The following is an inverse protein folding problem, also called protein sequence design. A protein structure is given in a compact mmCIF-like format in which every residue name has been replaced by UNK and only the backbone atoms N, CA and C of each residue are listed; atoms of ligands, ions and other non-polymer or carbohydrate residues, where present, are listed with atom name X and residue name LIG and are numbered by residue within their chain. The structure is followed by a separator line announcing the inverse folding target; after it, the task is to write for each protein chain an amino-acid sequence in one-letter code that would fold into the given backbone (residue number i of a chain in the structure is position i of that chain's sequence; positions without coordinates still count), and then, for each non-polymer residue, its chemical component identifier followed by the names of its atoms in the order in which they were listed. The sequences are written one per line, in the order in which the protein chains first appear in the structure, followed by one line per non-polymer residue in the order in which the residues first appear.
data_IF_455776046133
#
_entry.id   IF_455776046133
#
_cell.length_a   1.000
_cell.length_b   1.000
_cell.length_c   1.000
_cell.angle_alpha   90.00
_cell.angle_beta   90.00
_cell.angle_gamma   90.00
#
_symmetry.space_group_name_H-M   'P 1'
#
loop_
_entity.id
_entity.type
_entity.pdbx_description
1 polymer ?
#
# COMPACT_ATOMS: atom_id res chain seq x y z
N UNK A 1 -22.84 -35.73 22.33
CA UNK A 1 -22.44 -35.80 20.92
C UNK A 1 -23.42 -34.66 20.30
N UNK A 2 -22.46 -33.39 20.57
CA UNK A 2 -22.79 -32.13 19.78
C UNK A 2 -22.24 -32.59 18.39
N UNK A 3 -22.93 -32.31 17.53
CA UNK A 3 -22.04 -32.15 16.34
C UNK A 3 -22.91 -30.98 15.79
N UNK A 4 -21.22 -30.38 15.54
CA UNK A 4 -20.98 -28.96 15.16
C UNK A 4 -21.23 -28.58 13.61
N UNK A 5 -22.46 -28.11 13.35
CA UNK A 5 -22.41 -27.76 11.71
C UNK A 5 -22.10 -26.65 11.32
N UNK A 6 -20.99 -26.57 10.61
CA UNK A 6 -20.00 -25.46 10.36
C UNK A 6 -20.22 -24.94 8.95
N UNK A 7 -21.45 -23.58 9.02
CA UNK A 7 -22.18 -22.94 8.36
C UNK A 7 -20.52 -22.10 7.38
N UNK A 8 -20.61 -22.68 6.13
CA UNK A 8 -19.55 -21.68 5.21
C UNK A 8 -20.68 -20.75 4.57
N UNK A 9 -20.50 -19.65 4.76
CA UNK A 9 -20.99 -18.78 3.85
C UNK A 9 -20.79 -19.02 2.45
N UNK A 10 -21.63 -19.80 1.78
CA UNK A 10 -21.48 -19.41 0.20
C UNK A 10 -21.34 -18.15 -0.20
N UNK A 11 -20.37 -18.12 -1.46
CA UNK A 11 -20.68 -16.74 -2.30
C UNK A 11 -21.93 -16.19 -2.42
N UNK A 12 -22.16 -14.96 -2.72
CA UNK A 12 -23.31 -14.74 -3.52
C UNK A 12 -23.64 -15.03 -4.89
N UNK A 13 -24.21 -15.06 -5.90
CA UNK A 13 -24.38 -15.96 -6.76
C UNK A 13 -23.69 -15.12 -7.83
N UNK A 14 -23.63 -13.64 -7.43
CA UNK A 14 -22.86 -12.34 -8.34
C UNK A 14 -21.45 -12.70 -8.23
N UNK A 15 -21.24 -12.77 -7.18
CA UNK A 15 -19.47 -13.58 -7.11
C UNK A 15 -19.17 -14.56 -7.53
N UNK A 16 -20.21 -15.81 -8.10
CA UNK A 16 -19.88 -17.12 -8.49
C UNK A 16 -20.03 -16.80 -10.08
N UNK A 17 -20.91 -16.27 -10.13
CA UNK A 17 -20.86 -15.75 -11.97
C UNK A 17 -19.86 -14.88 -12.31
N UNK A 18 -19.38 -13.74 -11.72
CA UNK A 18 -17.97 -13.14 -11.72
C UNK A 18 -16.81 -13.99 -11.59
N UNK A 19 -16.58 -15.27 -11.27
CA UNK A 19 -15.69 -15.86 -10.95
C UNK A 19 -15.30 -17.02 -12.12
N UNK A 20 -16.73 -17.50 -12.65
CA UNK A 20 -16.61 -18.26 -13.90
C UNK A 20 -16.85 -17.63 -14.82
N UNK A 21 -17.41 -16.28 -15.24
CA UNK A 21 -16.80 -15.06 -16.39
C UNK A 21 -15.66 -14.66 -16.52
N UNK A 22 -15.10 -14.42 -15.22
CA UNK A 22 -13.14 -14.71 -15.07
C UNK A 22 -12.50 -15.69 -16.10
N UNK A 23 -12.53 -16.99 -15.37
CA UNK A 23 -12.14 -18.20 -15.90
C UNK A 23 -12.52 -18.44 -17.37
N UNK A 24 -13.31 -18.12 -17.62
CA UNK A 24 -13.67 -18.07 -19.41
C UNK A 24 -13.32 -17.16 -20.07
N UNK A 25 -12.90 -15.76 -19.70
CA UNK A 25 -12.02 -14.68 -20.49
C UNK A 25 -10.84 -14.71 -20.62
N UNK A 26 -9.85 -15.51 -19.53
CA UNK A 26 -8.54 -15.78 -19.35
C UNK A 26 -7.85 -16.42 -19.86
N UNK A 27 -8.62 -17.16 -21.22
CA UNK A 27 -7.65 -17.67 -22.46
C UNK A 27 -7.37 -17.38 -23.60
N UNK A 28 -7.11 -15.61 -23.76
CA UNK A 28 -6.83 -14.93 -24.57
C UNK A 28 -5.87 -14.04 -24.65
N UNK A 29 -5.30 -14.06 -25.63
CA UNK A 29 -3.89 -13.35 -25.98
C UNK A 29 -3.35 -11.83 -26.25
N UNK A 30 -4.58 -10.94 -25.52
CA UNK A 30 -4.65 -9.58 -25.54
C UNK A 30 -5.16 -8.79 -24.07
N UNK A 31 -4.04 -8.30 -23.43
CA UNK A 31 -4.26 -7.81 -22.53
C UNK A 31 -5.15 -6.45 -22.28
N UNK A 32 -5.58 -5.72 -23.49
CA UNK A 32 -6.26 -4.41 -24.00
C UNK A 32 -7.77 -4.98 -23.76
N UNK A 33 -8.53 -5.52 -23.74
CA UNK A 33 -10.12 -5.76 -23.17
C UNK A 33 -9.95 -5.93 -21.95
N UNK A 34 -8.14 -6.44 -20.77
CA UNK A 34 -8.52 -6.94 -19.64
C UNK A 34 -8.69 -5.38 -18.58
N UNK A 35 -7.53 -4.10 -19.27
CA UNK A 35 -8.21 -2.99 -18.66
C UNK A 35 -9.45 -2.41 -18.67
N UNK A 36 -10.30 -2.68 -19.81
CA UNK A 36 -11.43 -1.90 -20.11
C UNK A 36 -12.35 -2.59 -19.30
N UNK A 37 -12.69 -3.84 -18.88
CA UNK A 37 -13.55 -4.56 -18.02
C UNK A 37 -13.16 -3.97 -16.58
N UNK A 38 -12.04 -3.87 -16.14
CA UNK A 38 -11.86 -3.52 -14.88
C UNK A 38 -12.91 -2.04 -14.55
N UNK A 39 -14.16 -1.87 -14.30
CA UNK A 39 -14.87 -1.29 -13.82
C UNK A 39 -14.44 -0.84 -12.03
N UNK A 40 -13.36 0.22 -11.87
CA UNK A 40 -12.58 -0.06 -11.05
C UNK A 40 -14.13 1.15 -10.13
N UNK A 41 -15.05 0.55 -9.97
CA UNK A 41 -15.82 0.41 -8.86
C UNK A 41 -15.67 1.06 -7.24
N UNK A 42 -14.56 1.61 -6.69
CA UNK A 42 -14.14 2.03 -5.72
C UNK A 42 -15.65 2.24 -4.59
N UNK A 43 -16.01 0.87 -4.33
CA UNK A 43 -17.13 0.81 -2.91
C UNK A 43 -16.51 2.09 -2.23
N UNK A 44 -15.40 2.54 -2.19
CA UNK A 44 -15.43 4.27 -1.10
C UNK A 44 -15.81 5.59 -2.22
N UNK A 45 -15.96 5.30 -3.31
CA UNK A 45 -16.15 6.56 -3.97
C UNK A 45 -17.90 7.39 -3.97
N UNK A 46 -18.72 6.26 -4.12
CA UNK A 46 -20.33 6.49 -4.38
C UNK A 46 -20.56 6.83 -2.84
N UNK A 47 -20.42 6.17 -1.76
CA UNK A 47 -20.62 6.38 -0.36
C UNK A 47 -20.17 7.49 0.55
N UNK A 48 -19.04 7.90 -0.16
CA UNK A 48 -18.16 9.01 -0.10
C UNK A 48 -19.36 10.37 -0.59
N UNK A 49 -19.06 10.15 -2.17
CA UNK A 49 -20.17 11.26 -2.88
C UNK A 49 -21.46 11.71 -2.26
N UNK A 50 -21.94 10.56 -2.18
CA UNK A 50 -23.42 10.73 -1.41
C UNK A 50 -23.72 11.09 0.03
N UNK A 51 -22.78 10.63 1.40
CA UNK A 51 -22.47 11.45 2.24
C UNK A 51 -22.07 12.67 2.49
N UNK A 52 -20.95 13.38 1.84
CA UNK A 52 -20.72 14.51 1.10
C UNK A 52 -21.65 15.29 0.45
N UNK A 53 -22.51 14.93 -0.16
CA UNK A 53 -23.47 15.71 -0.59
C UNK A 53 -24.86 16.05 0.77
N UNK A 54 -24.70 15.49 1.48
CA UNK A 54 -25.50 15.28 2.79
C UNK A 54 -25.14 15.92 3.75
N UNK A 55 -23.42 16.11 3.74
CA UNK A 55 -22.99 17.11 4.81
C UNK A 55 -22.73 18.74 3.92
N UNK A 56 -22.83 18.70 2.94
CA UNK A 56 -22.80 20.47 2.45
C UNK A 56 -23.96 20.49 2.32
N UNK A 57 -25.65 19.98 2.81
CA UNK A 57 -26.91 20.37 3.00
C UNK A 57 -26.82 20.52 4.12
N UNK A 58 -26.15 19.79 5.23
CA UNK A 58 -26.34 19.90 6.21
C UNK A 58 -25.89 21.65 7.15
N UNK A 59 -26.84 22.21 6.99
CA UNK A 59 -26.89 23.46 7.84
C UNK A 59 -25.97 23.65 9.16
N UNK A 60 -26.03 22.50 9.88
CA UNK A 60 -25.34 22.44 11.29
C UNK A 60 -24.28 22.72 10.77
N UNK A 61 -23.34 22.27 9.73
CA UNK A 61 -21.33 22.14 9.30
C UNK A 61 -21.60 23.98 9.24
N UNK A 62 -20.80 24.47 9.75
CA UNK A 62 -19.91 25.45 9.23
C UNK A 62 -19.74 26.47 7.71
N UNK A 63 -20.18 27.25 7.57
CA UNK A 63 -20.17 27.81 5.80
C UNK A 63 -18.76 27.50 5.70
N UNK A 64 -18.02 27.80 6.38
CA UNK A 64 -16.27 27.68 6.20
C UNK A 64 -15.69 26.20 5.76
N UNK A 65 -16.19 25.33 6.55
CA UNK A 65 -16.29 23.87 6.20
C UNK A 65 -17.00 23.85 4.86
N UNK A 66 -18.19 23.76 5.19
CA UNK A 66 -18.65 23.85 3.96
C UNK A 66 -18.11 23.87 2.28
N UNK A 67 -17.66 24.99 2.02
CA UNK A 67 -16.59 25.92 0.89
C UNK A 67 -15.67 25.09 0.66
N UNK A 68 -15.09 24.54 2.08
CA UNK A 68 -13.63 23.96 1.93
C UNK A 68 -13.76 22.45 0.99
N UNK A 69 -14.82 21.64 1.47
CA UNK A 69 -15.47 20.47 1.15
C UNK A 69 -15.62 20.85 -0.13
N UNK A 70 -16.72 21.96 -0.73
CA UNK A 70 -17.02 22.10 -2.01
C UNK A 70 -16.05 22.18 -2.82
N UNK A 71 -14.91 23.08 -2.49
CA UNK A 71 -13.28 22.88 -3.69
C UNK A 71 -12.65 21.57 -3.44
N UNK A 72 -12.84 21.00 -2.12
CA UNK A 72 -11.59 19.80 -2.53
C UNK A 72 -12.59 18.63 -3.55
N UNK A 73 -13.85 18.80 -2.82
CA UNK A 73 -14.95 17.33 -4.18
C UNK A 73 -15.13 17.97 -5.39
N UNK A 74 -14.61 19.49 -5.76
CA UNK A 74 -14.71 19.93 -7.19
C UNK A 74 -16.61 20.00 -7.25
N UNK A 75 -17.44 20.49 -6.51
CA UNK A 75 -18.78 20.45 -6.33
C UNK A 75 -18.33 21.84 -6.70
N UNK A 76 -18.71 22.38 -8.16
CA UNK A 76 -18.91 23.36 -8.69
C UNK A 76 -19.53 24.70 -8.59
N UNK A 77 -21.20 23.86 -9.09
CA UNK A 77 -22.72 24.42 -8.66
C UNK A 77 -22.76 25.03 -6.23
N UNK A 78 -21.72 24.48 -6.06
CA UNK A 78 -21.80 24.47 -4.81
C UNK A 78 -21.05 25.49 -4.07
N UNK A 79 -19.95 25.60 -4.86
CA UNK A 79 -18.33 26.22 -4.71
C UNK A 79 -18.69 27.86 -4.86
N UNK A 80 -19.76 27.91 -5.93
CA UNK A 80 -20.28 29.43 -6.42
C UNK A 80 -21.28 30.20 -5.18
N UNK A 81 -22.34 29.33 -5.17
CA UNK A 81 -22.92 29.71 -4.15
C UNK A 81 -22.86 30.21 -2.44
N UNK A 82 -21.72 29.21 -1.73
CA UNK A 82 -21.17 29.10 -0.38
C UNK A 82 -20.25 30.40 -0.71
N UNK A 83 -19.25 30.45 -2.13
CA UNK A 83 -18.75 31.98 -1.67
C UNK A 83 -19.46 32.74 -1.83
N UNK A 84 -20.22 33.25 -2.19
CA UNK A 84 -21.19 34.49 -2.42
C UNK A 84 -22.07 34.37 -0.93
N UNK A 85 -22.05 33.41 -0.41
CA UNK A 85 -22.96 33.29 1.17
C UNK A 85 -21.71 33.51 2.09
N UNK A 86 -20.20 33.12 1.83
CA UNK A 86 -19.17 33.65 2.93
C UNK A 86 -18.79 35.36 3.28
N UNK A 87 -19.08 35.22 4.53
CA UNK A 87 -18.79 36.80 5.36
C UNK A 87 -17.30 37.20 4.68
N UNK A 88 -17.21 38.88 4.70
CA UNK A 88 -15.86 38.99 3.88
C UNK A 88 -15.03 38.81 4.70
N UNK A 89 -14.89 38.50 6.25
CA UNK A 89 -13.50 38.23 6.78
C UNK A 89 -13.49 36.86 6.57
N UNK A 90 -13.88 36.22 6.36
CA UNK A 90 -14.05 34.51 6.01
C UNK A 90 -13.54 34.56 4.61
N UNK A 91 -13.96 35.11 3.78
CA UNK A 91 -13.46 34.80 2.13
C UNK A 91 -11.69 35.49 2.37
N UNK A 92 -11.27 36.43 3.52
CA UNK A 92 -9.97 36.80 3.44
C UNK A 92 -9.22 35.93 3.84
N UNK A 93 -9.47 34.37 4.00
CA UNK A 93 -9.00 33.28 4.21
C UNK A 93 -8.48 32.73 3.64
N UNK A 94 -9.07 32.63 2.24
CA UNK A 94 -8.88 31.45 0.90
C UNK A 94 -8.82 32.63 -0.56
N UNK A 95 -8.98 33.94 0.10
CA UNK A 95 -7.97 34.51 -1.25
C UNK A 95 -6.88 36.06 -0.97
N UNK A 96 -6.02 36.01 -1.17
CA UNK A 96 -5.17 36.97 -1.13
C UNK A 96 -4.81 38.23 -2.62
N UNK A 97 -5.74 39.40 -2.60
CA UNK A 97 -5.48 40.12 -3.54
C UNK A 97 -4.15 40.38 -4.38
N UNK A 98 -3.18 40.53 -3.87
CA UNK A 98 -1.57 40.59 -4.00
C UNK A 98 -1.39 38.98 -4.67
N UNK A 99 -1.05 38.07 -4.19
CA UNK A 99 -0.60 37.03 -4.30
C UNK A 99 -1.23 35.58 -3.98
N UNK A 100 -1.69 34.83 -4.60
CA UNK A 100 -2.51 33.24 -4.08
C UNK A 100 -1.55 32.64 -3.51
N UNK A 101 -0.12 32.77 -3.59
CA UNK A 101 1.16 31.86 -2.74
C UNK A 101 1.09 32.36 -1.42
N UNK A 102 0.70 33.57 -1.04
CA UNK A 102 0.29 34.23 0.76
C UNK A 102 -1.11 33.13 1.36
N UNK A 103 -1.89 32.53 0.50
CA UNK A 103 -3.39 31.90 1.19
C UNK A 103 -2.52 30.95 1.48
N UNK A 104 -2.46 30.55 2.80
CA UNK A 104 -2.32 29.41 4.05
C UNK A 104 -3.66 28.31 3.85
N UNK A 105 -4.28 28.28 2.63
CA UNK A 105 -5.05 27.27 2.11
C UNK A 105 -4.22 26.05 1.48
N UNK A 106 -5.23 24.84 1.34
CA UNK A 106 -5.27 23.80 0.57
C UNK A 106 -4.88 24.14 -0.81
N UNK A 107 -4.03 23.98 -1.72
CA UNK A 107 -4.18 24.62 -3.60
C UNK A 107 -5.17 24.20 -3.85
N UNK A 108 -5.94 22.86 -3.86
CA UNK A 108 -7.56 23.04 -4.61
C UNK A 108 -8.15 24.20 -4.35
N UNK A 109 -8.44 24.39 -2.74
CA UNK A 109 -9.44 25.57 -2.60
C UNK A 109 -8.61 27.34 -2.88
N UNK A 110 -7.61 27.40 -3.03
CA UNK A 110 -7.11 28.54 -3.49
C UNK A 110 -7.30 28.34 -5.15
N UNK A 111 -6.99 27.26 -5.69
CA UNK A 111 -7.17 27.50 -7.36
C UNK A 111 -8.76 27.43 -7.33
N UNK A 112 -9.57 26.90 -6.56
CA UNK A 112 -11.25 27.07 -7.26
C UNK A 112 -11.61 28.63 -6.79
N UNK A 113 -11.23 28.89 -5.65
CA UNK A 113 -11.29 30.47 -5.25
C UNK A 113 -10.67 31.64 -6.52
N UNK A 114 -9.80 31.00 -7.28
CA UNK A 114 -9.49 32.31 -8.08
C UNK A 114 -9.76 32.12 -9.49
N UNK A 115 -10.53 30.90 -9.50
CA UNK A 115 -11.49 30.31 -10.97
C UNK A 115 -12.98 30.98 -10.84
N UNK A 116 -13.57 30.96 -9.95
CA UNK A 116 -14.86 31.41 -8.97
C UNK A 116 -14.42 32.86 -9.54
N UNK A 117 -13.71 33.62 -8.98
CA UNK A 117 -13.39 35.31 -9.30
C UNK A 117 -12.91 35.81 -10.40
N UNK A 118 -12.75 34.00 -11.14
CA UNK A 118 -11.97 35.21 -12.93
C UNK A 118 -11.05 35.57 -12.74
N UNK A 119 -10.20 35.03 -11.96
CA UNK A 119 -8.50 35.50 -11.78
C UNK A 119 -7.80 34.99 -11.78
N UNK A 120 -7.78 33.68 -12.70
CA UNK A 120 -6.78 32.73 -13.32
C UNK A 120 -5.47 32.73 -13.31
N UNK A 121 -5.33 33.96 -14.08
CA UNK A 121 -4.24 34.66 -14.30
C UNK A 121 -3.31 34.51 -13.34
N UNK A 122 -3.79 35.34 -12.15
CA UNK A 122 -2.82 35.17 -10.42
C UNK A 122 -2.15 34.27 -9.98
N UNK A 123 -3.10 33.04 -10.57
CA UNK A 123 -2.40 31.63 -10.25
C UNK A 123 -1.27 31.08 -10.89
N UNK A 124 -0.56 31.87 -11.84
CA UNK A 124 0.58 31.55 -13.06
C UNK A 124 1.87 31.69 -11.99
N UNK A 125 1.95 32.58 -11.25
CA UNK A 125 3.37 32.81 -10.60
C UNK A 125 3.58 31.21 -9.71
N UNK A 126 2.32 30.54 -9.08
CA UNK A 126 2.13 29.45 -8.48
C UNK A 126 2.20 28.23 -9.07
N UNK A 127 1.77 27.70 -10.45
CA UNK A 127 1.99 27.46 -11.63
C UNK A 127 3.60 27.07 -11.66
N UNK A 128 3.87 28.30 -12.03
CA UNK A 128 5.49 28.29 -12.63
C UNK A 128 6.47 27.98 -11.86
N UNK A 129 6.48 28.04 -10.01
CA UNK A 129 7.03 27.59 -9.48
C UNK A 129 6.97 26.49 -9.44
N UNK A 130 6.08 25.45 -9.32
CA UNK A 130 6.48 23.76 -9.16
C UNK A 130 6.57 23.27 -11.12
N UNK A 131 6.37 24.01 -11.83
CA UNK A 131 6.34 23.30 -13.41
C UNK A 131 6.12 24.53 -14.11
N UNK A 132 7.09 25.00 -15.05
CA UNK A 132 7.69 26.29 -15.98
C UNK A 132 6.30 26.21 -17.05
N UNK A 133 6.06 25.11 -17.54
CA UNK A 133 5.11 24.31 -18.71
C UNK A 133 3.56 24.09 -18.70
N UNK A 134 3.28 23.95 -17.23
CA UNK A 134 2.27 23.35 -16.98
C UNK A 134 0.63 24.53 -17.09
N UNK A 135 -0.36 24.09 -17.70
CA UNK A 135 -1.82 24.64 -17.62
C UNK A 135 -2.04 24.51 -16.41
N UNK A 136 -3.06 25.24 -16.21
CA UNK A 136 -4.11 25.35 -14.60
C UNK A 136 -4.69 23.64 -14.48
N UNK A 137 -5.55 23.66 -15.77
CA UNK A 137 -5.78 21.99 -15.25
C UNK A 137 -4.94 20.79 -15.17
N UNK A 138 -3.80 20.89 -15.78
CA UNK A 138 -2.21 20.40 -15.92
C UNK A 138 -2.36 20.02 -14.28
N UNK A 139 -1.79 21.55 -13.66
CA UNK A 139 -1.52 22.05 -12.40
C UNK A 139 -2.24 21.39 -11.30
N UNK A 140 -3.70 21.92 -11.50
CA UNK A 140 -5.16 20.92 -10.44
C UNK A 140 -4.59 19.18 -10.70
N UNK A 141 -4.57 19.09 -11.76
CA UNK A 141 -4.89 17.41 -12.08
C UNK A 141 -3.63 16.65 -11.36
N UNK A 142 -2.18 17.17 -11.33
CA UNK A 142 -0.87 17.10 -10.92
C UNK A 142 -1.21 16.53 -8.68
N UNK A 143 -1.87 18.10 -8.94
CA UNK A 143 -2.12 18.51 -7.36
C UNK A 143 -3.22 17.34 -6.93
N UNK A 144 -4.45 17.60 -7.30
CA UNK A 144 -5.32 16.31 -6.88
C UNK A 144 -4.75 14.84 -7.10
N UNK A 145 -4.14 14.70 -8.03
CA UNK A 145 -3.76 13.43 -7.34
C UNK A 145 -2.44 12.90 -6.66
N UNK A 146 -1.56 13.96 -6.57
CA UNK A 146 -0.62 13.96 -5.17
C UNK A 146 -1.55 14.03 -3.93
N UNK A 147 -2.22 14.48 -4.10
CA UNK A 147 -2.81 14.33 -2.36
C UNK A 147 -3.72 12.95 -2.25
N UNK A 148 -4.02 12.18 -3.48
CA UNK A 148 -4.62 11.01 -3.11
C UNK A 148 -6.33 11.39 -3.00
N UNK A 149 -6.26 12.74 -4.20
CA UNK A 149 -8.09 12.87 -4.08
C UNK A 149 -8.41 12.36 -5.96
N UNK A 150 -9.16 11.35 -5.43
CA UNK A 150 -9.79 10.09 -6.88
C UNK A 150 -10.55 11.33 -7.11
N UNK A 151 -11.18 12.24 -6.91
CA UNK A 151 -12.59 12.53 -7.26
C UNK A 151 -12.12 14.02 -8.07
N UNK A 152 -11.69 14.61 -7.71
CA UNK A 152 -10.92 15.65 -7.97
C UNK A 152 -9.70 15.40 -9.41
N UNK A 153 -8.89 14.20 -9.24
CA UNK A 153 -7.94 13.86 -10.47
C UNK A 153 -9.20 13.42 -11.39
N UNK A 154 -10.09 12.65 -11.16
CA UNK A 154 -10.87 12.40 -12.27
C UNK A 154 -11.55 13.64 -12.59
N UNK A 155 -12.25 14.66 -11.74
CA UNK A 155 -12.60 15.85 -12.50
C UNK A 155 -11.37 16.83 -14.02
N UNK A 156 -10.25 16.97 -13.25
CA UNK A 156 -9.75 17.72 -13.57
C UNK A 156 -9.37 16.75 -15.08
N UNK A 157 -8.73 15.35 -14.81
CA UNK A 157 -8.46 15.02 -16.16
C UNK A 157 -9.47 14.83 -17.14
N UNK A 158 -10.66 15.39 -17.14
CA UNK A 158 -11.73 15.19 -18.01
C UNK A 158 -11.80 16.57 -18.62
N UNK A 159 -11.17 17.24 -17.89
CA UNK A 159 -10.64 18.96 -18.95
C UNK A 159 -9.04 19.37 -19.36
N UNK A 160 -8.40 18.20 -19.16
CA UNK A 160 -7.47 17.85 -20.02
C UNK A 160 -7.80 17.75 -21.39
N UNK A 161 -7.05 18.46 -22.52
CA UNK A 161 -6.72 18.15 -23.91
C UNK A 161 -5.94 16.67 -23.77
N UNK A 162 -5.88 16.46 -25.33
CA UNK A 162 -5.09 14.81 -25.63
C UNK A 162 -3.67 15.29 -25.59
N UNK A 163 -3.08 16.44 -25.93
CA UNK A 163 -1.85 17.04 -25.63
C UNK A 163 -1.35 16.94 -24.61
N UNK A 164 -2.43 17.93 -23.30
CA UNK A 164 -2.34 17.85 -21.97
C UNK A 164 -1.87 16.26 -21.26
N UNK A 165 -2.94 15.25 -21.66
CA UNK A 165 -2.31 14.01 -20.71
C UNK A 165 -1.38 13.03 -21.54
N UNK A 166 -0.67 13.60 -22.52
CA UNK A 166 0.10 12.43 -23.32
C UNK A 166 1.25 13.42 -22.45
N UNK A 167 1.54 14.43 -22.41
CA UNK A 167 2.70 15.29 -21.39
C UNK A 167 2.47 14.88 -20.23
N UNK A 168 1.76 14.71 -19.42
CA UNK A 168 1.49 14.56 -17.92
C UNK A 168 1.45 13.39 -17.24
N UNK A 169 0.69 12.28 -17.66
CA UNK A 169 -0.33 11.55 -17.26
C UNK A 169 0.49 10.32 -16.90
N UNK A 170 1.50 9.82 -17.19
CA UNK A 170 2.67 8.73 -17.06
C UNK A 170 3.28 9.64 -15.98
N UNK A 171 4.07 10.20 -15.87
CA UNK A 171 4.57 11.33 -14.79
C UNK A 171 4.19 11.20 -13.43
N UNK A 172 2.58 11.83 -13.47
CA UNK A 172 2.02 11.77 -12.53
C UNK A 172 1.78 10.31 -11.54
N UNK A 173 1.63 9.59 -12.69
CA UNK A 173 1.63 8.54 -12.10
C UNK A 173 2.42 7.98 -11.07
N UNK A 174 3.54 8.06 -11.84
CA UNK A 174 4.70 7.41 -11.46
C UNK A 174 5.09 8.63 -9.74
N UNK A 175 4.75 9.57 -9.99
CA UNK A 175 4.77 10.31 -8.75
C UNK A 175 3.98 10.08 -7.47
N UNK A 176 2.70 9.85 -7.74
CA UNK A 176 1.62 8.83 -7.07
C UNK A 176 1.95 7.51 -6.19
N UNK A 177 2.76 6.68 -7.16
CA UNK A 177 3.22 5.66 -6.70
C UNK A 177 4.09 5.71 -5.56
N UNK A 178 5.29 6.90 -6.54
CA UNK A 178 6.64 6.57 -5.48
C UNK A 178 5.87 7.60 -4.01
N UNK A 179 5.05 8.69 -4.37
CA UNK A 179 4.83 9.56 -2.89
C UNK A 179 4.22 8.89 -1.71
N UNK A 180 3.04 7.53 -2.36
CA UNK A 180 2.93 6.97 -1.44
C UNK A 180 3.82 5.86 -0.71
N UNK A 181 4.79 5.73 -1.30
CA UNK A 181 5.80 4.67 -0.61
C UNK A 181 6.67 4.99 -0.12
N UNK A 182 7.39 6.12 -0.16
CA UNK A 182 8.22 6.71 0.39
C UNK A 182 7.62 7.39 1.61
N UNK A 183 6.33 7.36 1.95
CA UNK A 183 6.09 8.07 2.90
C UNK A 183 6.58 9.44 3.22
N UNK A 184 7.18 10.04 2.52
CA UNK A 184 7.84 11.57 2.44
C UNK A 184 6.59 12.10 2.43
N UNK A 185 5.93 12.35 3.81
CA UNK A 185 5.26 13.91 3.95
C UNK A 185 6.03 14.79 3.83
N UNK A 186 6.58 15.18 2.74
CA UNK A 186 7.22 16.04 1.73
C UNK A 186 6.61 17.90 2.22
N UNK A 187 6.73 18.19 3.19
CA UNK A 187 5.80 19.60 3.62
C UNK A 187 4.43 19.64 2.82
N UNK A 188 3.52 18.75 2.28
CA UNK A 188 2.26 18.53 1.84
C UNK A 188 1.39 18.96 3.35
N UNK A 189 1.20 19.82 3.30
CA UNK A 189 -0.27 20.85 4.48
C UNK A 189 -0.71 19.75 4.76
N UNK A 190 -1.25 19.14 5.59
CA UNK A 190 -1.86 17.98 6.37
C UNK A 190 -2.97 17.69 5.05
N UNK A 191 -2.45 16.52 4.32
CA UNK A 191 -3.14 16.64 3.64
C UNK A 191 -4.55 15.06 4.51
N UNK A 192 -5.74 16.00 4.23
CA UNK A 192 -7.31 15.50 4.35
C UNK A 192 -7.22 13.80 4.45
N UNK A 193 -6.24 13.44 3.32
CA UNK A 193 -6.44 12.27 2.61
C UNK A 193 -5.79 11.28 3.22
N UNK A 194 -6.30 10.11 3.77
CA UNK A 194 -5.28 8.83 4.50
C UNK A 194 -4.33 8.18 2.95
N UNK A 195 -3.40 8.18 3.56
CA UNK A 195 -2.53 7.04 2.69
C UNK A 195 -2.98 6.21 1.52
N UNK A 196 -4.15 5.34 1.92
CA UNK A 196 -5.00 4.51 1.23
C UNK A 196 -5.44 5.09 -0.05
N UNK A 197 -6.12 6.46 0.01
CA UNK A 197 -6.70 7.27 -1.25
C UNK A 197 -5.61 7.06 -2.58
N UNK A 198 -4.28 6.97 -2.09
CA UNK A 198 -3.43 6.87 -3.39
C UNK A 198 -3.30 5.49 -4.08
N UNK A 199 -4.26 4.57 -3.68
CA UNK A 199 -4.06 3.58 -4.14
C UNK A 199 -5.22 3.44 -5.10
N UNK A 200 -6.69 4.13 -5.06
CA UNK A 200 -7.57 4.31 -6.02
C UNK A 200 -7.13 5.38 -7.09
N UNK A 201 -6.63 6.66 -6.26
CA UNK A 201 -5.88 7.25 -7.75
C UNK A 201 -4.87 6.95 -8.47
N UNK A 202 -3.98 5.82 -7.98
CA UNK A 202 -3.21 4.97 -9.18
C UNK A 202 -3.53 4.18 -9.93
N UNK A 203 -4.59 3.35 -9.23
CA UNK A 203 -6.31 2.38 -10.19
C UNK A 203 -6.40 3.10 -11.17
N UNK A 204 -7.32 4.66 -10.70
CA UNK A 204 -7.44 4.69 -12.01
C UNK A 204 -6.61 5.45 -12.78
N UNK A 205 -5.48 6.31 -12.18
CA UNK A 205 -4.29 6.67 -13.85
C UNK A 205 -3.79 5.58 -14.67
N UNK A 206 -3.48 4.34 -14.22
CA UNK A 206 -2.91 3.20 -14.40
C UNK A 206 -4.00 3.00 -15.89
N UNK A 207 -5.17 3.18 -15.45
CA UNK A 207 -6.69 2.78 -16.34
C UNK A 207 -6.21 3.48 -17.53
N UNK A 208 -5.76 4.88 -17.45
CA UNK A 208 -5.65 6.14 -18.56
C UNK A 208 -4.44 5.76 -18.78
N UNK A 209 -3.32 5.09 -18.81
CA UNK A 209 -2.41 4.94 -19.78
C UNK A 209 -2.77 4.41 -20.12
N UNK A 210 -1.95 4.07 -21.74
CA UNK A 210 -1.57 3.42 -22.87
C UNK A 210 -1.17 2.31 -22.64
N UNK A 211 -1.35 1.33 -23.03
CA UNK A 211 -0.08 -0.32 -23.19
C UNK A 211 1.19 0.05 -22.82
N UNK A 212 1.54 1.12 -23.40
CA UNK A 212 3.09 1.03 -23.45
C UNK A 212 3.91 2.10 -22.40
N UNK A 213 2.62 3.11 -22.28
CA UNK A 213 3.00 3.76 -20.67
C UNK A 213 2.71 2.86 -19.64
N UNK A 214 1.96 1.88 -19.68
CA UNK A 214 1.75 0.84 -18.45
C UNK A 214 2.75 -0.01 -18.28
N UNK A 215 3.70 -0.54 -19.32
CA UNK A 215 4.30 -1.37 -19.57
C UNK A 215 5.96 -0.59 -18.62
N UNK A 216 6.05 1.11 -19.26
CA UNK A 216 6.74 1.41 -19.00
C UNK A 216 6.67 2.13 -17.19
N UNK A 217 5.93 1.80 -17.31
CA UNK A 217 5.34 2.57 -15.02
C UNK A 217 5.84 1.23 -14.37
N UNK A 218 5.92 -0.22 -15.20
CA UNK A 218 5.88 -0.98 -14.59
C UNK A 218 7.18 -1.69 -14.39
N UNK A 219 8.13 -1.56 -15.58
CA UNK A 219 9.49 -1.32 -15.33
C UNK A 219 10.32 -0.41 -14.62
N UNK A 220 9.54 0.40 -14.18
CA UNK A 220 10.51 1.43 -13.76
C UNK A 220 9.97 1.64 -12.18
N UNK A 221 9.13 0.99 -12.09
CA UNK A 221 8.03 1.20 -10.74
C UNK A 221 7.50 -0.07 -9.96
N UNK A 222 7.91 -1.17 -10.53
CA UNK A 222 7.40 -2.20 -10.26
C UNK A 222 6.83 -2.39 -8.58
N UNK A 223 7.94 -1.73 -7.54
CA UNK A 223 7.87 -2.11 -6.38
C UNK A 223 6.98 -0.96 -5.63
N UNK A 224 6.75 0.01 -6.46
CA UNK A 224 6.19 1.32 -5.61
C UNK A 224 4.82 0.87 -5.81
N UNK A 225 4.31 0.71 -7.22
CA UNK A 225 2.86 0.21 -7.97
C UNK A 225 2.39 -0.91 -6.31
N UNK A 226 3.21 -2.26 -6.73
CA UNK A 226 2.56 -3.30 -5.61
C UNK A 226 2.40 -3.05 -4.53
N UNK A 227 3.11 -1.83 -3.89
CA UNK A 227 2.99 -1.73 -2.36
C UNK A 227 1.72 -0.60 -2.41
N UNK A 228 1.01 0.02 -3.49
CA UNK A 228 -0.24 0.78 -3.40
C UNK A 228 -1.31 -0.23 -3.14
N UNK A 229 -1.13 -1.92 -3.75
CA UNK A 229 -2.31 -2.69 -4.34
C UNK A 229 -1.51 -3.61 -2.36
N UNK A 230 -1.62 -3.57 -2.01
CA UNK A 230 -0.94 -4.40 -0.59
C UNK A 230 -2.14 -3.13 0.44
N UNK A 231 -2.29 -2.27 0.06
CA UNK A 231 -3.83 -1.63 0.74
C UNK A 231 -5.03 -2.58 0.75
N UNK A 232 -6.03 -2.69 1.71
CA UNK A 232 -7.23 -3.40 1.70
C UNK A 232 -8.11 -1.99 0.98
N UNK A 233 -8.93 -2.21 -0.08
CA UNK A 233 -9.09 -3.32 -0.52
C UNK A 233 -8.76 -4.30 -1.90
N UNK A 234 -7.46 -3.67 -1.68
CA UNK A 234 -7.10 -3.84 -3.26
C UNK A 234 -5.78 -4.98 -3.55
N UNK A 235 -5.93 -6.29 -2.40
CA UNK A 235 -5.49 -7.37 -2.26
C UNK A 235 -5.30 -8.37 -3.32
N UNK A 236 -6.71 -8.71 -3.82
CA UNK A 236 -6.85 -9.72 -5.12
C UNK A 236 -5.97 -8.89 -6.38
N UNK A 237 -6.06 -7.90 -6.32
CA UNK A 237 -5.03 -6.58 -7.31
C UNK A 237 -3.90 -6.79 -7.61
N UNK A 238 -2.98 -6.87 -5.73
CA UNK A 238 -2.10 -7.35 -5.95
C UNK A 238 -1.48 -8.23 -6.03
N UNK A 239 -1.90 -9.48 -5.79
CA UNK A 239 -1.55 -11.04 -6.04
C UNK A 239 -1.65 -11.11 -7.81
N UNK A 240 -2.77 -10.42 -8.05
CA UNK A 240 -2.21 -10.55 -9.87
C UNK A 240 -1.26 -9.66 -10.54
N UNK A 241 -1.19 -8.57 -9.88
CA UNK A 241 -0.12 -7.86 -10.09
C UNK A 241 0.99 -7.95 -10.08
N UNK A 242 1.30 -8.54 -9.00
CA UNK A 242 2.58 -9.37 -8.64
C UNK A 242 3.10 -10.19 -9.54
N UNK A 243 2.35 -11.39 -9.88
CA UNK A 243 2.42 -12.10 -10.95
C UNK A 243 3.44 -11.85 -12.12
N UNK A 244 2.88 -10.72 -13.02
CA UNK A 244 3.37 -10.02 -13.86
C UNK A 244 4.66 -9.24 -13.43
N UNK A 245 5.36 -8.73 -12.05
CA UNK A 245 6.00 -8.15 -11.95
C UNK A 245 7.13 -8.65 -11.70
N UNK A 246 7.39 -9.97 -11.29
CA UNK A 246 8.58 -10.79 -11.10
C UNK A 246 9.82 -10.40 -11.20
N UNK A 247 9.65 -9.70 -12.64
CA UNK A 247 10.68 -9.96 -13.54
C UNK A 247 11.59 -8.48 -13.73
N UNK A 248 10.68 -7.17 -12.65
CA UNK A 248 10.77 -5.75 -12.85
C UNK A 248 11.24 -5.82 -11.20
N UNK A 249 11.55 -6.59 -10.58
CA UNK A 249 11.77 -6.23 -9.02
C UNK A 249 13.29 -6.85 -8.62
N UNK A 250 14.04 -5.85 -8.45
CA UNK A 250 15.52 -6.22 -7.77
C UNK A 250 14.94 -7.18 -6.77
N UNK A 251 15.72 -8.54 -6.69
CA UNK A 251 15.69 -9.07 -5.73
C UNK A 251 16.20 -8.70 -4.23
N UNK A 252 17.48 -8.21 -4.12
CA UNK A 252 17.82 -7.65 -2.36
C UNK A 252 17.17 -6.93 -1.73
N UNK A 253 16.45 -5.78 -2.51
CA UNK A 253 15.70 -4.29 -1.63
C UNK A 253 14.34 -4.80 -2.09
N UNK A 254 13.51 -5.36 -3.16
CA UNK A 254 12.14 -5.03 -3.14
C UNK A 254 11.37 -6.32 -2.27
N UNK A 255 11.97 -7.16 -2.47
CA UNK A 255 11.41 -8.97 -1.92
C UNK A 255 11.27 -8.62 -0.47
N UNK A 256 12.17 -7.98 0.25
CA UNK A 256 12.20 -8.48 1.55
C UNK A 256 11.37 -7.16 2.34
N UNK A 257 10.95 -5.67 1.35
CA UNK A 257 10.08 -4.87 1.53
C UNK A 257 8.85 -4.82 1.44
N UNK A 258 8.66 -6.04 0.37
CA UNK A 258 7.31 -6.27 -0.39
C UNK A 258 6.45 -7.22 1.10
N UNK A 259 7.27 -8.22 1.33
CA UNK A 259 6.87 -9.37 2.60
C UNK A 259 6.61 -8.69 3.78
N UNK A 260 7.42 -7.77 4.15
CA UNK A 260 7.17 -7.14 5.44
C UNK A 260 6.42 -6.17 5.92
N UNK A 261 5.63 -5.66 4.74
CA UNK A 261 4.18 -4.54 4.67
C UNK A 261 3.52 -5.40 4.82
N UNK A 262 3.09 -6.60 3.91
CA UNK A 262 1.99 -7.91 4.46
C UNK A 262 2.05 -7.94 5.90
N UNK A 263 3.46 -8.23 6.32
CA UNK A 263 3.46 -8.58 7.62
C UNK A 263 2.98 -7.59 8.31
N UNK A 264 3.58 -6.45 8.27
CA UNK A 264 2.98 -5.21 9.12
C UNK A 264 1.14 -4.91 8.91
N UNK A 265 0.83 -5.41 7.80
CA UNK A 265 -0.55 -5.33 7.36
C UNK A 265 -1.70 -6.32 8.22
N UNK A 266 -0.98 -7.05 8.93
CA UNK A 266 -1.64 -7.95 9.41
C UNK A 266 -2.33 -8.11 10.68
N UNK A 267 -2.39 -6.83 11.29
CA UNK A 267 -3.46 -6.59 12.38
C UNK A 267 -4.64 -5.56 11.68
N UNK A 268 -4.46 -5.10 10.70
CA UNK A 268 -5.43 -4.47 9.80
C UNK A 268 -7.01 -5.20 10.14
N UNK A 269 -8.26 -4.52 10.28
CA UNK A 269 -9.63 -5.19 10.43
C UNK A 269 -9.80 -5.72 9.14
N UNK A 270 -9.68 -6.47 8.77
CA UNK A 270 -10.54 -7.56 7.30
C UNK A 270 -9.12 -7.42 6.41
N UNK A 271 -7.90 -7.35 6.75
CA UNK A 271 -6.66 -7.86 5.96
C UNK A 271 -6.68 -9.05 6.51
N UNK A 272 -7.16 -10.26 5.12
CA UNK A 272 -6.88 -11.41 5.38
C UNK A 272 -5.08 -12.11 5.06
N UNK A 273 -4.66 -11.23 5.95
CA UNK A 273 -3.13 -11.48 6.16
C UNK A 273 -2.73 -13.44 5.52
N UNK A 274 -2.69 -13.95 6.31
CA UNK A 274 -2.64 -15.36 5.90
C UNK A 274 -3.15 -16.14 4.75
N UNK A 275 -3.62 -16.03 4.25
CA UNK A 275 -4.51 -16.09 2.69
C UNK A 275 -3.49 -15.68 1.96
N UNK A 276 -3.52 -14.39 1.82
CA UNK A 276 -2.56 -13.32 0.63
C UNK A 276 -1.28 -13.64 0.83
N UNK A 277 -0.51 -13.82 1.79
CA UNK A 277 0.93 -14.16 2.44
C UNK A 277 0.84 -15.70 1.59
N UNK A 278 0.31 -16.25 1.70
CA UNK A 278 0.23 -17.78 1.26
C UNK A 278 0.22 -17.84 -0.41
N UNK A 279 -0.87 -16.99 -0.52
CA UNK A 279 -0.83 -17.13 -1.86
C UNK A 279 0.49 -16.24 -2.99
N UNK A 280 0.36 -15.15 -2.07
CA UNK A 280 1.77 -14.44 -2.68
C UNK A 280 3.27 -15.13 -2.50
N UNK A 281 3.21 -16.22 -1.53
CA UNK A 281 4.79 -16.88 -1.68
C UNK A 281 4.39 -18.05 -2.43
N UNK A 282 3.49 -18.66 -2.74
CA UNK A 282 3.17 -19.80 -3.62
C UNK A 282 3.47 -19.04 -5.22
N UNK A 283 3.23 -18.15 -5.64
CA UNK A 283 3.18 -17.47 -6.71
C UNK A 283 4.76 -16.95 -6.66
N UNK A 284 5.43 -16.71 -6.21
CA UNK A 284 6.70 -16.51 -5.85
C UNK A 284 7.88 -17.37 -6.86
N UNK A 285 8.67 -16.36 -7.42
CA UNK A 285 9.89 -17.47 -8.43
C UNK A 285 10.82 -18.32 -7.51
N UNK A 286 11.58 -18.89 -7.92
CA UNK A 286 12.29 -19.93 -6.77
C UNK A 286 13.90 -19.32 -6.58
N UNK A 287 13.80 -18.02 -7.22
CA UNK A 287 14.92 -17.30 -6.78
C UNK A 287 14.65 -16.10 -5.51
N UNK A 288 12.97 -16.10 -5.51
CA UNK A 288 12.88 -15.13 -4.50
C UNK A 288 12.73 -15.68 -3.48
N UNK A 289 12.52 -16.87 -3.51
CA UNK A 289 12.50 -17.92 -2.22
C UNK A 289 13.62 -18.41 -1.44
N UNK A 290 14.53 -18.69 -2.32
CA UNK A 290 15.88 -18.63 -1.83
C UNK A 290 16.49 -17.25 -1.52
N UNK A 291 16.36 -16.26 -2.34
CA UNK A 291 16.46 -15.17 -1.62
C UNK A 291 15.87 -15.02 -0.19
N UNK A 292 15.04 -14.78 -0.08
CA UNK A 292 14.05 -14.60 1.18
C UNK A 292 14.61 -15.92 2.09
N UNK A 293 15.11 -16.45 2.28
CA UNK A 293 15.29 -17.76 3.02
C UNK A 293 17.03 -17.38 3.44
N UNK A 294 17.54 -17.40 2.48
CA UNK A 294 18.95 -17.08 2.63
C UNK A 294 19.19 -15.97 3.78
N UNK A 295 18.31 -15.04 3.65
CA UNK A 295 18.45 -13.80 4.06
C UNK A 295 18.37 -13.74 5.52
N UNK A 296 17.09 -14.78 6.17
CA UNK A 296 16.70 -15.01 7.24
C UNK A 296 17.48 -15.56 8.03
N UNK A 297 18.93 -16.35 8.07
CA UNK A 297 19.65 -16.48 8.96
C UNK A 297 20.79 -15.54 9.23
N UNK A 298 21.08 -14.27 8.45
CA UNK A 298 21.98 -13.44 9.06
C UNK A 298 21.02 -12.10 9.33
N UNK A 299 19.70 -11.81 9.68
CA UNK A 299 18.74 -10.88 10.39
C UNK A 299 16.99 -11.27 11.21
N UNK A 300 16.80 -10.51 11.86
CA UNK A 300 15.16 -10.90 12.46
C UNK A 300 14.21 -10.70 11.12
N UNK A 301 14.65 -11.29 10.41
CA UNK A 301 13.36 -11.41 9.19
C UNK A 301 12.07 -11.27 9.27
N UNK A 302 11.61 -11.63 8.68
CA UNK A 302 10.03 -11.69 8.11
C UNK A 302 9.01 -13.00 8.91
N UNK A 303 10.76 -14.30 8.86
CA UNK A 303 9.99 -15.71 9.89
C UNK A 303 10.29 -15.56 11.25
N UNK A 304 10.95 -14.57 11.43
CA UNK A 304 10.73 -14.13 13.24
C UNK A 304 9.27 -13.91 13.74
N UNK A 305 8.86 -12.66 12.77
CA UNK A 305 7.09 -12.53 12.87
C UNK A 305 6.49 -13.69 12.37
N UNK A 306 6.30 -14.18 12.05
CA UNK A 306 5.47 -15.29 11.17
C UNK A 306 5.79 -16.23 12.88
N UNK A 307 6.98 -16.80 13.20
CA UNK A 307 7.32 -17.23 14.62
C UNK A 307 6.31 -16.75 15.70
N UNK A 308 7.12 -15.59 15.72
CA UNK A 308 6.33 -14.65 16.99
C UNK A 308 4.46 -14.28 16.94
N UNK A 309 4.26 -14.67 15.93
CA UNK A 309 3.09 -14.74 15.39
C UNK A 309 1.97 -15.96 15.56
N UNK A 310 2.60 -16.89 15.57
CA UNK A 310 2.15 -18.53 15.64
C UNK A 310 1.73 -18.72 14.32
N UNK A 311 2.21 -18.26 13.34
CA UNK A 311 1.10 -18.23 11.78
C UNK A 311 1.94 -19.82 11.55
N UNK A 312 1.22 -20.95 11.70
CA UNK A 312 1.83 -22.04 11.78
C UNK A 312 1.69 -22.16 10.19
N UNK A 313 0.53 -21.88 10.01
CA UNK A 313 0.27 -22.64 8.33
C UNK A 313 1.47 -21.98 7.25
N UNK A 314 1.76 -21.04 7.45
CA UNK A 314 2.55 -19.79 6.50
C UNK A 314 4.11 -20.16 6.76
N UNK A 315 4.44 -20.45 8.36
CA UNK A 315 5.96 -21.47 8.63
C UNK A 315 6.16 -22.62 7.76
N UNK A 316 4.96 -23.25 8.10
CA UNK A 316 4.76 -24.63 7.35
C UNK A 316 5.06 -24.55 5.49
N UNK A 317 4.42 -23.27 5.00
CA UNK A 317 4.20 -23.60 3.70
C UNK A 317 6.01 -22.58 3.40
N UNK A 318 6.67 -21.55 3.78
CA UNK A 318 7.86 -21.11 4.06
C UNK A 318 9.34 -22.48 4.64
N UNK A 319 8.99 -23.38 5.34
CA UNK A 319 9.63 -24.38 5.50
C UNK A 319 10.08 -25.55 4.36
N UNK A 320 8.57 -25.84 4.27
CA UNK A 320 8.58 -27.02 3.15
C UNK A 320 9.19 -26.29 1.43
N UNK A 321 9.57 -25.55 1.44
CA UNK A 321 10.75 -24.47 -0.17
C UNK A 321 11.76 -24.54 0.42
N UNK A 322 12.24 -24.62 2.00
CA UNK A 322 13.33 -24.31 2.09
C UNK A 322 14.71 -25.93 2.28
N UNK A 323 15.74 -26.09 1.61
CA UNK A 323 16.72 -26.88 1.91
C UNK A 323 16.65 -27.76 3.20
N UNK A 324 17.24 -28.88 3.23
CA UNK A 324 17.95 -29.40 4.32
C UNK A 324 18.60 -28.65 4.65
N UNK A 325 19.72 -28.16 3.90
CA UNK A 325 20.63 -27.27 4.41
C UNK A 325 20.13 -25.83 5.57
N UNK A 326 19.18 -25.34 4.48
CA UNK A 326 18.90 -23.86 5.07
C UNK A 326 17.81 -24.15 6.21
N UNK A 327 16.90 -25.21 6.43
CA UNK A 327 16.76 -25.49 7.83
C UNK A 327 17.41 -25.57 8.82
N UNK A 328 18.48 -26.68 8.61
CA UNK A 328 19.75 -26.51 9.31
C UNK A 328 20.17 -25.63 10.01
N UNK A 329 20.03 -24.20 8.97
CA UNK A 329 21.45 -23.10 9.12
C UNK A 329 20.81 -22.51 9.85
N UNK A 330 18.96 -22.31 9.46
CA UNK A 330 17.92 -21.31 10.28
C UNK A 330 18.04 -21.95 11.37
N UNK A 331 17.80 -23.04 11.49
CA UNK A 331 17.63 -23.60 13.48
C UNK A 331 18.54 -23.04 13.90
N UNK A 332 20.10 -23.41 13.60
CA UNK A 332 21.19 -23.33 13.88
C UNK A 332 21.62 -21.44 14.08
N UNK A 333 20.78 -20.37 13.31
CA UNK A 333 21.39 -19.31 13.71
C UNK A 333 20.86 -18.73 15.05
N UNK A 334 21.23 -18.06 15.48
CA UNK A 334 20.63 -17.39 17.03
C UNK A 334 19.53 -16.56 16.67
N UNK A 335 19.15 -16.63 15.71
CA UNK A 335 17.62 -16.11 15.27
C UNK A 335 16.68 -17.45 15.71
N UNK A 336 17.46 -18.63 14.46
CA UNK A 336 16.72 -20.08 15.28
C UNK A 336 16.60 -20.16 16.40
N UNK A 337 17.53 -20.49 17.32
CA UNK A 337 18.15 -20.83 18.62
C UNK A 337 16.63 -19.75 19.72
N UNK A 338 17.01 -18.42 19.67
CA UNK A 338 16.10 -17.56 19.96
C UNK A 338 14.27 -17.83 19.52
N UNK A 339 13.76 -18.27 18.56
CA UNK A 339 12.73 -18.69 18.21
C UNK A 339 12.40 -20.12 19.27
N UNK A 340 13.23 -21.11 19.15
CA UNK A 340 12.75 -22.76 19.54
C UNK A 340 12.68 -22.23 21.19
N UNK A 341 13.55 -21.43 22.07
CA UNK A 341 13.43 -21.44 23.29
C UNK A 341 12.25 -20.82 23.45
N UNK A 342 11.66 -19.57 22.87
CA UNK A 342 10.38 -18.67 23.03
C UNK A 342 9.43 -20.07 22.52
N UNK A 343 9.78 -20.87 22.24
CA UNK A 343 8.48 -22.07 21.96
C UNK A 343 8.54 -22.84 23.03
N UNK A 344 9.69 -23.08 23.44
CA UNK A 344 9.61 -24.23 24.32
C UNK A 344 9.21 -23.63 26.01
N UNK A 345 9.43 -22.46 26.47
CA UNK A 345 9.23 -20.92 27.15
C UNK A 345 7.30 -21.46 27.18
N UNK A 346 6.85 -21.29 26.28
CA UNK A 346 5.35 -20.96 25.70
C UNK A 346 4.51 -22.23 26.11
N UNK A 347 5.40 -23.61 26.08
CA UNK A 347 4.85 -25.12 25.58
C UNK A 347 4.10 -25.20 24.64
N UNK A 348 4.20 -24.27 23.25
CA UNK A 348 3.86 -24.64 21.84
C UNK A 348 4.46 -25.66 21.30
N UNK A 349 4.32 -26.86 21.81
CA UNK A 349 4.76 -28.06 21.22
C UNK A 349 4.17 -28.55 20.23
N UNK A 350 3.19 -27.63 19.26
CA UNK A 350 2.72 -28.19 17.87
C UNK A 350 4.29 -27.44 16.83
N UNK A 351 4.60 -26.72 17.54
CA UNK A 351 6.27 -27.10 16.81
C UNK A 351 7.53 -27.73 16.81
N UNK A 352 7.27 -28.83 17.59
CA UNK A 352 8.59 -29.94 17.70
C UNK A 352 8.21 -30.92 16.85
N UNK A 353 7.46 -31.50 16.22
CA UNK A 353 7.80 -32.05 15.15
C UNK A 353 8.45 -31.30 13.94
N UNK A 354 8.11 -30.13 13.82
CA UNK A 354 9.09 -29.27 12.68
C UNK A 354 10.03 -29.20 13.17
N UNK A 355 10.96 -29.25 14.30
CA UNK A 355 12.06 -28.96 14.90
C UNK A 355 12.77 -29.97 14.90
N UNK A 356 12.14 -30.96 15.73
CA UNK A 356 12.74 -32.38 16.38
C UNK A 356 12.85 -33.48 15.07
N UNK A 357 12.64 -33.37 14.30
CA UNK A 357 12.82 -34.14 13.16
C UNK A 357 14.54 -34.12 12.53
N UNK A 358 15.15 -33.14 12.99
CA UNK A 358 16.31 -33.19 13.24
C UNK A 358 17.13 -32.79 14.44
N UNK A 359 16.47 -33.04 15.49
CA UNK A 359 17.08 -32.28 17.03
C UNK A 359 18.73 -33.00 17.40
N UNK A 360 19.31 -33.86 17.09
CA UNK A 360 20.12 -34.69 16.79
C UNK A 360 21.51 -33.50 16.55
N UNK A 361 21.23 -32.63 15.93
CA UNK A 361 22.06 -31.42 15.70
C UNK A 361 21.95 -30.63 16.87
N UNK A 362 21.10 -30.41 17.43
CA UNK A 362 20.69 -29.05 18.20
C UNK A 362 20.99 -29.80 19.86
N UNK A 363 21.31 -31.44 20.03
CA UNK A 363 21.29 -31.67 21.28
C UNK A 363 23.08 -31.55 21.05
N UNK A 364 23.77 -31.65 20.17
CA UNK A 364 25.45 -31.21 20.12
C UNK A 364 25.34 -29.61 20.68
N UNK A 365 24.96 -28.51 20.08
CA UNK A 365 25.08 -27.78 20.40
C UNK A 365 24.65 -26.67 21.63
N UNK A 366 23.54 -27.75 22.19
CA UNK A 366 22.93 -27.25 23.65
C UNK A 366 24.16 -27.99 24.25
N UNK A 367 24.46 -29.14 24.31
CA UNK A 367 25.20 -29.76 25.40
C UNK A 367 26.60 -28.78 25.34
N UNK A 368 27.60 -28.49 24.15
CA UNK A 368 28.35 -27.47 23.89
C UNK A 368 28.46 -25.87 24.87
N UNK A 369 27.39 -25.93 24.93
CA UNK A 369 26.72 -24.45 25.42
C UNK A 369 26.61 -24.71 26.67
N UNK A 370 26.08 -25.66 27.26
CA UNK A 370 25.94 -26.04 28.65
C UNK A 370 27.61 -26.37 29.58
N UNK A 371 27.89 -27.20 28.48
CA UNK A 371 29.03 -27.30 28.56
C UNK A 371 30.41 -26.20 29.12
N UNK A 372 29.74 -25.23 28.48
CA UNK A 372 30.91 -23.78 28.56
C UNK A 372 29.90 -22.78 29.23
N UNK A 373 28.85 -23.28 29.61
CA UNK A 373 28.36 -22.37 30.75
C UNK A 373 28.87 -23.04 31.78
N UNK A 374 28.75 -24.17 32.22
CA UNK A 374 29.51 -24.99 33.35
C UNK A 374 31.41 -24.44 33.37
N UNK A 375 31.90 -24.35 32.35
CA UNK A 375 33.28 -24.13 32.61
C UNK A 375 33.66 -22.53 33.11
N UNK A 376 32.26 -21.89 33.06
CA UNK A 376 32.62 -20.02 33.44
C UNK A 376 32.59 -20.16 35.03
N UNK A 377 32.28 -21.05 35.90
CA UNK A 377 32.73 -20.65 36.83
C UNK A 377 34.06 -21.45 37.53
N UNK A 378 35.00 -21.91 36.94
CA UNK A 378 36.10 -22.55 37.02
C UNK A 378 37.40 -21.24 36.91
N UNK A 379 37.22 -20.66 35.65
CA UNK A 379 38.21 -19.83 35.62
C UNK A 379 38.42 -18.23 36.69
N UNK A 380 37.26 -18.07 36.86
CA UNK A 380 37.44 -16.84 38.16
C UNK A 380 37.66 -17.95 39.70
N UNK A 381 37.57 -19.17 39.38
CA UNK A 381 38.72 -19.27 40.66
C UNK A 381 39.98 -19.97 40.83
N UNK A 382 40.72 -19.28 39.31
CA UNK A 382 42.23 -19.89 39.58
C UNK A 382 42.17 -18.52 39.54
N UNK A 383 41.96 -17.67 39.46
CA UNK A 383 42.59 -16.03 39.06
C UNK A 383 42.13 -15.51 40.68
N UNK A 384 42.11 -15.85 41.25
CA UNK A 384 41.82 -15.56 42.88
C UNK A 384 42.72 -16.11 43.69
N UNK A 385 43.58 -17.00 42.94
CA UNK A 385 44.59 -18.22 44.07
C UNK A 385 46.39 -17.91 43.50
N UNK A 386 46.48 -16.89 42.38
CA UNK A 386 47.95 -16.42 42.59
C UNK A 386 48.04 -15.24 43.00
#
# INVERSE_FOLDING_TARGET
MEEKIDFHLMPCLEQRALRTAAVFLWNQDDIRPLTTGFSFRSFIDDYSMKMWRTNIEDKELDIVKRYRLACVYCLREDIQSLWESLPQKDQNLFYNEEDANKVGQQTLIVLWTYIIKGEERKLNNLIKADENDFTLNQYAFKFAALNGNKIATKYFFQRLTFKEREKCLLRIAQNVAYKRTTGTVMYCFRTEFHRRCFSDVLGYLLNQLNGEQQRQIFQNHAYHILSCFQDWPWQDLFLQTAEHMWNFLSVDYHYSILLNRLIENRDKCGYKYQEIFGKYWLQSPSTFKDYMINRQCSSSGFLFDLFKFEDIENIKLVLRDASAFDKERLISSSTGVRMCHKFIIRGSMAFAPVIYSRVHVIKRSCSETEARIRRVPEIHLQNRAN
#
